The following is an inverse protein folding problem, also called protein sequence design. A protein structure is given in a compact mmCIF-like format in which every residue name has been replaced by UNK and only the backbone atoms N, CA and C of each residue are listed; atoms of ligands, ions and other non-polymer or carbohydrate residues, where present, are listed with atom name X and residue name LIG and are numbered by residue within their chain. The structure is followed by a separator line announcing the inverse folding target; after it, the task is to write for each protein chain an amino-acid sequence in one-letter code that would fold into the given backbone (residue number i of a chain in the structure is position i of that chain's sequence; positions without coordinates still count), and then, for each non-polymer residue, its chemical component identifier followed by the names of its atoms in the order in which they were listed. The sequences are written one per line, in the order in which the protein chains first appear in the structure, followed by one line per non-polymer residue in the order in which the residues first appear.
data_IF_582062522040
#
_entry.id   IF_582062522040
#
_cell.length_a   1.000
_cell.length_b   1.000
_cell.length_c   1.000
_cell.angle_alpha   90.00
_cell.angle_beta   90.00
_cell.angle_gamma   90.00
#
_symmetry.space_group_name_H-M   'P 1'
#
loop_
_entity.id
_entity.type
_entity.pdbx_description
1 polymer ?
#
# COMPACT_ATOMS: atom_id res chain seq x y z
N UNK A 1 10.87 -18.90 15.83
CA UNK A 1 9.22 -18.91 15.87
C UNK A 1 8.52 -19.49 15.22
N UNK A 2 7.86 -20.25 15.62
CA UNK A 2 6.91 -21.15 14.49
C UNK A 2 5.81 -20.26 13.89
N UNK A 3 6.11 -19.68 12.71
CA UNK A 3 4.83 -19.01 12.28
C UNK A 3 3.73 -19.40 11.96
N UNK A 4 3.94 -21.11 11.40
CA UNK A 4 3.05 -21.88 11.10
C UNK A 4 2.04 -22.36 12.53
N UNK A 5 2.82 -22.40 13.86
CA UNK A 5 1.80 -22.86 15.04
C UNK A 5 0.91 -21.49 15.32
N UNK A 6 1.34 -20.42 14.63
CA UNK A 6 0.88 -18.88 15.34
C UNK A 6 -0.66 -18.53 14.13
N UNK A 7 -0.24 -19.09 12.83
CA UNK A 7 -1.47 -19.67 11.84
C UNK A 7 -2.33 -20.51 12.71
N UNK A 8 -2.31 -21.74 13.36
CA UNK A 8 -3.04 -22.42 13.69
C UNK A 8 -3.78 -22.05 14.96
N UNK A 9 -3.47 -21.19 16.04
CA UNK A 9 -3.63 -20.69 16.91
C UNK A 9 -4.35 -19.64 16.28
N UNK A 10 -4.42 -18.61 15.31
CA UNK A 10 -5.20 -17.40 15.02
C UNK A 10 -6.22 -17.73 14.18
N UNK A 11 -6.37 -18.65 13.49
CA UNK A 11 -7.31 -19.49 12.60
C UNK A 11 -8.49 -20.47 13.34
N UNK A 12 -7.56 -21.35 14.27
CA UNK A 12 -8.59 -22.26 15.10
C UNK A 12 -8.95 -22.44 16.53
N UNK A 13 -8.87 -21.09 16.47
CA UNK A 13 -8.67 -21.07 18.26
C UNK A 13 -7.71 -22.62 19.66
N UNK A 14 -7.10 -23.04 18.44
CA UNK A 14 -6.45 -24.52 19.11
C UNK A 14 -5.03 -24.37 18.84
N UNK A 15 -4.18 -25.57 19.34
CA UNK A 15 -2.94 -25.79 18.82
C UNK A 15 -2.87 -27.15 18.76
N UNK A 16 -2.31 -27.89 17.80
CA UNK A 16 -2.37 -29.57 17.72
C UNK A 16 -1.03 -29.46 18.19
N UNK A 17 -0.23 -30.29 19.10
CA UNK A 17 1.49 -30.62 19.26
C UNK A 17 1.36 -31.77 19.33
N UNK A 18 2.03 -32.37 17.79
CA UNK A 18 2.35 -33.78 17.99
C UNK A 18 4.17 -33.94 18.57
N UNK A 19 4.48 -34.43 19.44
CA UNK A 19 5.91 -34.29 19.89
C UNK A 19 6.45 -35.62 20.86
N UNK A 20 7.35 -36.41 20.40
CA UNK A 20 7.47 -37.03 21.19
C UNK A 20 6.47 -38.21 21.31
N UNK A 21 6.06 -38.33 20.09
CA UNK A 21 4.94 -39.41 20.40
C UNK A 21 3.52 -39.11 21.13
N UNK A 22 3.82 -38.27 21.96
CA UNK A 22 2.45 -37.58 22.18
C UNK A 22 1.70 -36.36 21.35
N UNK A 23 0.26 -36.62 21.07
CA UNK A 23 -0.18 -36.24 19.99
C UNK A 23 -1.42 -35.78 20.74
N UNK A 24 -1.80 -34.24 21.19
CA UNK A 24 -2.46 -33.43 21.98
C UNK A 24 -2.87 -32.66 21.17
N UNK A 25 -4.23 -32.42 21.23
CA UNK A 25 -5.01 -31.10 21.03
C UNK A 25 -5.60 -30.36 22.31
N UNK A 26 -5.19 -29.09 21.97
CA UNK A 26 -5.18 -27.74 23.38
C UNK A 26 -6.02 -26.66 22.76
N UNK A 27 -6.83 -26.40 23.81
CA UNK A 27 -7.54 -25.49 24.03
C UNK A 27 -7.05 -23.26 23.95
N UNK A 28 -7.13 -23.17 22.41
CA UNK A 28 -6.20 -21.60 22.63
C UNK A 28 -6.55 -21.05 22.45
N UNK A 29 -8.30 -20.58 22.59
CA UNK A 29 -9.01 -19.01 22.29
C UNK A 29 -8.56 -17.83 23.13
N UNK A 30 -7.55 -17.26 22.54
CA UNK A 30 -6.65 -16.11 23.56
C UNK A 30 -7.20 -15.01 22.38
N UNK A 31 -7.71 -13.99 22.47
CA UNK A 31 -7.50 -12.47 21.66
C UNK A 31 -6.25 -12.17 21.68
N UNK A 32 -5.50 -11.92 20.84
CA UNK A 32 -3.85 -11.38 20.76
C UNK A 32 -4.08 -9.89 20.85
N UNK A 33 -3.54 -9.18 20.92
CA UNK A 33 -2.50 -7.49 20.91
C UNK A 33 -0.97 -7.46 20.63
N UNK A 34 -0.98 -7.21 19.41
CA UNK A 34 0.60 -6.99 18.48
C UNK A 34 0.75 -5.26 18.40
N UNK A 35 2.18 -4.98 19.06
CA UNK A 35 2.79 -4.11 18.49
C UNK A 35 3.63 -4.04 17.68
N UNK A 36 4.09 -3.57 16.30
CA UNK A 36 4.68 -3.41 15.59
C UNK A 36 5.43 -2.43 15.12
N UNK A 37 7.10 -2.27 15.41
CA UNK A 37 7.40 -1.16 15.03
C UNK A 37 8.29 -1.15 13.06
N UNK A 38 7.57 -0.13 12.91
CA UNK A 38 8.44 -0.20 11.22
C UNK A 38 9.47 -0.44 10.83
N UNK A 39 9.91 -1.73 9.97
CA UNK A 39 10.86 -1.81 9.19
C UNK A 39 12.06 -0.98 9.07
N UNK A 40 12.12 0.47 8.94
CA UNK A 40 13.34 1.46 8.68
C UNK A 40 13.04 2.42 9.98
N UNK A 41 12.55 1.98 11.18
CA UNK A 41 11.88 2.77 12.15
C UNK A 41 11.65 4.19 12.08
N UNK A 42 11.21 4.34 11.29
CA UNK A 42 10.07 5.73 10.70
C UNK A 42 9.34 4.82 9.75
N UNK A 43 7.89 5.35 9.76
CA UNK A 43 6.91 4.32 8.71
C UNK A 43 6.93 5.89 7.68
N UNK A 44 7.30 4.82 6.15
CA UNK A 44 7.09 5.25 5.18
C UNK A 44 6.05 5.87 4.48
N UNK A 45 5.23 7.23 4.51
CA UNK A 45 4.08 7.43 3.89
C UNK A 45 3.82 7.23 2.02
N UNK A 46 4.89 6.61 1.86
CA UNK A 46 4.89 6.48 0.25
C UNK A 46 4.52 4.72 0.08
N UNK A 47 5.01 4.27 1.03
CA UNK A 47 4.81 2.27 1.06
C UNK A 47 3.30 1.80 1.21
N UNK A 48 3.17 0.47 0.87
CA UNK A 48 2.01 -0.06 1.51
C UNK A 48 2.63 -0.55 3.37
N UNK A 49 1.37 -0.54 3.47
CA UNK A 49 1.61 -1.07 5.03
C UNK A 49 2.38 -2.33 5.53
N UNK A 50 1.76 -3.23 4.33
CA UNK A 50 2.52 -4.70 4.43
C UNK A 50 4.55 -4.69 4.24
N UNK A 51 4.76 -3.39 3.32
CA UNK A 51 6.60 -3.35 3.05
C UNK A 51 6.37 -2.39 4.28
N UNK A 52 6.10 -1.50 5.10
CA UNK A 52 6.39 -0.45 6.24
C UNK A 52 6.60 -1.70 7.58
N UNK A 53 5.51 -2.96 7.84
CA UNK A 53 5.70 -3.93 8.73
C UNK A 53 6.51 -5.08 8.82
N UNK A 54 7.26 -5.12 7.43
CA UNK A 54 7.68 -6.32 7.06
C UNK A 54 7.32 -8.15 7.92
N UNK A 55 5.40 -7.79 7.59
CA UNK A 55 5.09 -9.37 8.14
C UNK A 55 3.93 -9.32 6.36
N UNK A 56 4.04 -10.66 6.46
CA UNK A 56 3.46 -11.87 5.21
C UNK A 56 2.44 -11.43 5.65
N UNK A 57 1.18 -11.02 4.14
CA UNK A 57 -0.28 -10.74 4.57
C UNK A 57 -0.70 -11.66 4.67
N UNK A 58 -0.38 -13.46 4.99
CA UNK A 58 -1.07 -14.30 5.25
C UNK A 58 -1.26 -14.36 7.10
N UNK A 59 -0.30 -13.21 7.64
CA UNK A 59 -0.15 -12.83 9.07
C UNK A 59 -1.21 -11.71 9.62
N UNK A 60 -1.13 -10.93 8.47
CA UNK A 60 -1.57 -9.78 8.73
C UNK A 60 -3.53 -9.52 8.40
N UNK A 61 -3.48 -10.41 7.48
CA UNK A 61 -4.91 -10.72 7.21
C UNK A 61 -5.73 -11.45 8.39
N UNK A 62 -5.01 -11.90 9.52
CA UNK A 62 -5.40 -12.66 10.63
C UNK A 62 -5.43 -11.91 12.02
N UNK A 63 -5.04 -10.49 11.58
CA UNK A 63 -5.56 -9.50 12.70
C UNK A 63 -7.13 -9.17 11.81
N UNK A 64 -7.99 -8.81 13.03
CA UNK A 64 -9.32 -8.80 12.49
C UNK A 64 -9.31 -6.58 12.32
N UNK A 65 -8.42 -6.08 12.74
CA UNK A 65 -8.14 -4.75 13.07
C UNK A 65 -6.32 -4.08 12.42
N UNK A 66 -6.26 -3.34 12.16
CA UNK A 66 -4.94 -3.35 11.95
C UNK A 66 -4.79 -1.24 12.25
N UNK A 67 -4.30 -0.53 13.28
CA UNK A 67 -3.88 0.63 13.55
C UNK A 67 -2.51 1.40 13.07
N UNK A 68 -2.85 2.30 12.49
CA UNK A 68 -0.90 3.09 12.14
C UNK A 68 -1.18 4.19 12.72
N UNK A 69 -0.93 4.18 14.16
CA UNK A 69 0.14 5.38 14.54
C UNK A 69 0.91 5.62 14.50
N UNK A 70 0.55 7.24 13.58
CA UNK A 70 1.86 7.74 12.87
C UNK A 70 2.26 8.75 13.31
N UNK A 71 3.44 9.28 14.00
CA UNK A 71 4.14 10.35 14.94
C UNK A 71 3.44 11.68 14.22
N UNK A 72 3.13 12.48 14.23
CA UNK A 72 2.58 13.33 13.70
C UNK A 72 2.89 14.79 13.76
N UNK A 73 4.12 15.65 13.71
CA UNK A 73 4.37 16.78 14.33
C UNK A 73 3.78 17.71 14.45
N UNK A 74 2.25 17.92 15.29
CA UNK A 74 1.60 19.33 15.11
C UNK A 74 1.58 19.76 16.52
N UNK A 75 1.49 20.92 16.53
CA UNK A 75 2.27 22.06 17.57
C UNK A 75 1.38 22.39 18.62
N UNK A 76 0.02 22.09 18.13
CA UNK A 76 -1.07 21.89 19.28
C UNK A 76 -1.20 20.54 20.55
N UNK A 77 -1.29 19.95 19.34
CA UNK A 77 -1.18 18.09 20.12
C UNK A 77 -0.24 18.11 20.86
N UNK A 78 1.38 18.24 20.14
CA UNK A 78 2.61 18.42 20.89
C UNK A 78 2.63 19.14 22.78
N UNK A 79 1.74 20.16 22.08
CA UNK A 79 1.73 21.10 23.66
C UNK A 79 0.70 20.56 24.67
N UNK A 80 -0.85 19.98 24.40
CA UNK A 80 -1.24 19.21 25.24
C UNK A 80 -0.84 17.92 25.87
N UNK A 81 0.12 17.14 24.88
CA UNK A 81 0.97 16.04 25.54
C UNK A 81 2.07 16.63 26.37
N UNK A 82 2.63 17.83 26.27
CA UNK A 82 3.71 18.36 26.86
C UNK A 82 2.98 18.85 28.35
N UNK A 83 2.21 19.40 28.51
CA UNK A 83 1.12 19.78 29.80
C UNK A 83 1.01 18.72 30.57
N UNK A 84 0.47 17.72 29.79
CA UNK A 84 -0.03 16.10 30.30
C UNK A 84 1.02 15.49 31.04
N UNK A 85 2.44 15.63 30.58
CA UNK A 85 3.21 15.07 30.48
C UNK A 85 4.06 15.54 32.13
N UNK A 86 4.13 17.07 31.91
CA UNK A 86 4.52 17.79 33.05
C UNK A 86 3.65 17.84 34.28
N UNK A 87 2.64 18.05 33.93
CA UNK A 87 1.49 17.88 35.22
C UNK A 87 1.59 16.36 35.61
N UNK A 88 1.95 15.42 35.32
CA UNK A 88 2.13 13.43 36.28
C UNK A 88 3.84 13.97 36.72
N UNK A 89 4.48 14.93 36.18
CA UNK A 89 5.98 14.58 36.98
C UNK A 89 5.90 15.93 38.17
N UNK A 90 4.87 16.87 37.97
CA UNK A 90 4.71 17.99 39.05
C UNK A 90 4.51 17.09 39.87
N UNK A 91 3.28 16.23 40.51
CA UNK A 91 2.60 15.19 41.65
C UNK A 91 3.34 13.77 41.68
N UNK A 92 4.97 14.34 41.71
CA UNK A 92 5.41 13.10 42.01
C UNK A 92 5.57 12.88 43.88
N UNK A 93 5.57 11.70 44.38
CA UNK A 93 5.70 12.00 46.04
C UNK A 93 7.47 12.05 46.23
N UNK A 94 7.26 13.25 47.40
CA UNK A 94 8.65 13.64 47.88
C UNK A 94 9.21 11.90 48.06
N UNK A 95 10.29 11.42 47.64
CA UNK A 95 11.03 10.07 47.70
C UNK A 95 10.72 8.97 46.71
N UNK A 96 10.43 9.04 45.85
CA UNK A 96 10.28 8.50 44.38
C UNK A 96 11.78 8.39 43.26
N UNK A 97 12.62 7.54 43.32
CA UNK A 97 14.07 7.37 42.46
C UNK A 97 13.87 8.20 41.16
N UNK A 98 14.10 9.28 40.71
CA UNK A 98 14.74 10.41 39.44
C UNK A 98 15.04 8.80 38.35
N UNK A 99 14.15 8.59 37.29
CA UNK A 99 14.10 7.85 36.29
C UNK A 99 12.99 6.49 36.40
N UNK A 100 12.54 6.24 37.90
CA UNK A 100 11.30 5.29 37.72
C UNK A 100 10.28 5.78 36.87
N UNK A 101 9.88 4.79 36.18
CA UNK A 101 8.66 4.73 35.03
C UNK A 101 7.06 4.94 35.84
N UNK A 102 6.38 6.59 35.93
CA UNK A 102 5.15 6.45 36.76
C UNK A 102 4.31 5.46 35.48
N UNK A 103 3.36 4.78 36.61
CA UNK A 103 2.33 4.03 36.21
C UNK A 103 1.27 5.36 35.40
N UNK A 104 0.99 4.78 34.31
CA UNK A 104 0.20 5.21 33.84
C UNK A 104 -1.32 5.60 34.60
N UNK A 105 -1.61 4.37 35.11
CA UNK A 105 -3.28 4.29 35.92
C UNK A 105 -3.15 5.67 37.47
N UNK A 106 -2.30 5.93 37.50
CA UNK A 106 -2.42 7.29 38.32
C UNK A 106 -2.32 8.75 38.36
N UNK A 107 -3.47 8.67 37.74
CA UNK A 107 -4.46 10.25 37.18
C UNK A 107 -4.45 11.07 38.71
N UNK A 108 -3.49 11.77 39.17
CA UNK A 108 -3.08 12.69 40.49
C UNK A 108 -3.81 13.85 39.59
N UNK A 109 -4.78 14.42 40.20
CA UNK A 109 -5.38 15.77 40.11
C UNK A 109 -5.10 16.35 41.58
N UNK A 110 -4.73 17.12 42.32
CA UNK A 110 -4.53 17.54 44.12
C UNK A 110 -4.56 19.11 43.85
N UNK A 111 -5.77 19.44 44.53
CA UNK A 111 -5.64 20.73 44.80
C UNK A 111 -5.23 20.92 46.00
N UNK A 112 -4.26 22.22 46.52
CA UNK A 112 -3.48 21.91 47.71
C UNK A 112 -4.07 22.62 49.09
N UNK A 113 -4.79 21.87 49.38
CA UNK A 113 -6.00 21.87 50.43
C UNK A 113 -6.43 21.44 51.15
N UNK A 114 -6.75 19.74 50.94
CA UNK A 114 -7.43 18.68 51.95
C UNK A 114 -6.30 18.43 52.24
N UNK A 115 -6.94 17.55 53.80
CA UNK A 115 -5.75 16.74 54.78
C UNK A 115 -5.84 15.42 54.02
N UNK A 116 -4.90 14.58 54.97
CA UNK A 116 -4.65 13.25 54.39
C UNK A 116 -5.40 11.87 54.20
N UNK A 117 -7.02 12.32 54.91
CA UNK A 117 -7.76 11.31 55.86
C UNK A 117 -9.19 10.80 54.80
N UNK A 118 -9.20 12.12 53.70
CA UNK A 118 -10.67 11.67 53.41
C UNK A 118 -9.96 12.32 52.10
N UNK A 119 -9.86 10.96 51.06
CA UNK A 119 -9.16 11.13 49.99
C UNK A 119 -10.42 10.84 48.63
N UNK A 120 -11.40 11.71 48.68
CA UNK A 120 -12.23 12.15 47.90
C UNK A 120 -11.71 12.67 46.59
N UNK A 121 -12.79 11.78 45.10
CA UNK A 121 -11.90 12.30 43.91
C UNK A 121 -12.56 13.63 43.98
N UNK A 122 -12.34 14.82 43.95
CA UNK A 122 -12.91 16.38 43.33
C UNK A 122 -11.74 17.05 42.69
N UNK A 123 -11.86 17.49 41.36
CA UNK A 123 -11.72 18.74 40.67
C UNK A 123 -12.63 19.23 39.48
N UNK A 124 -12.86 20.27 39.98
CA UNK A 124 -13.84 21.26 39.15
C UNK A 124 -14.20 20.95 38.01
N UNK A 125 -15.69 21.36 37.88
CA UNK A 125 -16.58 21.47 36.91
C UNK A 125 -17.32 21.22 36.10
N UNK A 126 -17.89 20.02 36.34
CA UNK A 126 -18.60 19.04 35.82
C UNK A 126 -19.05 17.89 36.48
N UNK A 127 -20.91 17.34 37.21
CA UNK A 127 -21.11 16.69 37.64
C UNK A 127 -20.85 14.99 36.93
N UNK A 128 -19.80 14.65 36.43
CA UNK A 128 -19.53 13.19 36.16
C UNK A 128 -18.59 12.40 36.90
N UNK A 129 -19.82 11.37 37.25
CA UNK A 129 -18.42 10.50 38.03
C UNK A 129 -17.73 9.70 37.35
N UNK A 130 -16.63 9.71 38.30
CA UNK A 130 -15.29 9.47 37.74
C UNK A 130 -15.26 7.90 37.72
N UNK A 131 -15.06 7.08 36.37
CA UNK A 131 -15.29 5.59 36.10
C UNK A 131 -13.50 5.26 36.35
N UNK A 132 -13.50 4.83 37.83
CA UNK A 132 -12.31 4.78 38.01
C UNK A 132 -11.60 3.11 37.87
N UNK A 133 -10.56 3.06 37.65
CA UNK A 133 -9.49 1.68 36.57
C UNK A 133 -10.17 0.65 37.36
N UNK A 134 -10.39 0.24 39.25
CA UNK A 134 -11.09 -0.51 39.97
C UNK A 134 -12.38 -0.36 39.69
N UNK A 135 -13.25 0.15 39.24
CA UNK A 135 -14.75 0.14 38.85
C UNK A 135 -14.63 -0.23 37.40
N UNK A 136 -13.94 -0.06 37.11
CA UNK A 136 -13.64 -0.66 35.11
C UNK A 136 -13.43 -1.94 35.06
N UNK A 137 -12.64 -2.37 36.41
CA UNK A 137 -12.36 -3.67 35.73
C UNK A 137 -13.80 -4.53 36.57
N UNK A 138 -14.46 -4.33 37.12
CA UNK A 138 -15.54 -4.71 37.71
C UNK A 138 -16.86 -4.85 36.69
N UNK A 139 -16.62 -3.94 36.19
CA UNK A 139 -17.77 -2.99 34.81
C UNK A 139 -17.47 -4.75 33.75
N UNK A 140 -16.59 -4.34 33.45
CA UNK A 140 -15.88 -5.51 32.03
C UNK A 140 -16.68 -6.44 32.65
N UNK A 141 -16.02 -7.30 33.65
CA UNK A 141 -16.66 -8.44 34.37
C UNK A 141 -18.13 -8.77 34.05
N UNK A 142 -18.81 -7.92 34.42
CA UNK A 142 -20.26 -7.84 34.43
C UNK A 142 -20.80 -7.85 32.88
N UNK A 143 -20.09 -7.04 32.14
CA UNK A 143 -20.56 -7.20 30.78
C UNK A 143 -20.34 -8.20 29.80
N UNK A 144 -19.13 -8.57 29.97
CA UNK A 144 -19.20 -10.21 29.88
C UNK A 144 -19.45 -11.46 30.17
N UNK A 145 -20.85 -10.96 30.57
CA UNK A 145 -21.45 -12.22 30.89
C UNK A 145 -22.75 -12.37 30.46
N UNK A 146 -23.12 -10.78 29.64
CA UNK A 146 -24.26 -10.46 29.08
C UNK A 146 -23.89 -10.76 27.35
N UNK A 147 -25.37 -11.51 26.73
CA UNK A 147 -24.68 -12.01 25.56
C UNK A 147 -25.83 -11.41 24.44
N UNK A 148 -25.37 -9.97 23.72
CA UNK A 148 -26.37 -9.76 23.01
C UNK A 148 -27.06 -10.21 21.83
N UNK A 149 -28.34 -10.36 21.16
CA UNK A 149 -28.67 -10.82 19.81
C UNK A 149 -28.44 -9.90 18.73
N UNK A 150 -28.14 -9.70 17.41
CA UNK A 150 -28.30 -9.06 16.94
C UNK A 150 -29.59 -9.22 15.97
N UNK A 151 -30.09 -7.24 16.25
CA UNK A 151 -31.75 -7.33 15.03
C UNK A 151 -31.25 -7.29 14.02
N UNK A 152 -32.13 -7.78 13.66
CA UNK A 152 -32.39 -7.51 11.81
C UNK A 152 -32.57 -6.17 11.04
N UNK A 153 -32.36 -5.04 11.85
CA UNK A 153 -32.34 -4.01 11.22
C UNK A 153 -30.64 -3.91 11.09
N UNK A 154 -30.14 -4.07 12.16
CA UNK A 154 -28.55 -4.11 12.47
C UNK A 154 -27.81 -5.01 11.65
N UNK A 155 -28.74 -6.16 11.33
CA UNK A 155 -27.92 -7.37 10.45
C UNK A 155 -28.27 -6.47 8.87
N UNK A 156 -29.22 -5.87 8.65
CA UNK A 156 -29.32 -5.61 7.31
C UNK A 156 -28.04 -4.28 6.76
N UNK A 157 -28.19 -3.69 8.10
CA UNK A 157 -27.04 -2.22 7.58
C UNK A 157 -25.80 -3.21 7.53
N UNK A 158 -25.13 -4.25 8.04
CA UNK A 158 -23.87 -4.47 7.93
C UNK A 158 -23.73 -5.26 7.13
N UNK A 159 -24.54 -6.32 6.57
CA UNK A 159 -24.72 -6.52 5.29
C UNK A 159 -24.51 -5.24 3.83
N UNK A 160 -25.45 -4.28 4.11
CA UNK A 160 -24.93 -3.68 3.28
C UNK A 160 -23.76 -2.84 3.29
N UNK A 161 -23.28 -2.13 4.73
CA UNK A 161 -22.02 -1.92 4.57
C UNK A 161 -21.17 -2.75 4.44
N UNK A 162 -20.96 -3.87 4.30
CA UNK A 162 -20.04 -4.82 4.05
C UNK A 162 -19.89 -5.13 2.58
N UNK A 163 -20.90 -5.31 1.91
CA UNK A 163 -21.22 -4.72 0.20
C UNK A 163 -20.28 -3.77 0.02
N UNK A 164 -21.13 -2.72 0.09
CA UNK A 164 -20.28 -1.25 -0.08
C UNK A 164 -18.71 -1.18 0.29
N UNK A 165 -18.06 -1.42 1.46
CA UNK A 165 -16.82 -1.90 1.57
C UNK A 165 -16.29 -2.58 0.62
N UNK A 166 -16.51 -3.81 0.47
CA UNK A 166 -16.09 -4.59 -1.11
C UNK A 166 -16.15 -4.20 -2.15
N UNK A 167 -16.99 -3.39 -2.81
CA UNK A 167 -17.53 -2.99 -3.84
C UNK A 167 -16.24 -1.65 -4.05
N UNK A 168 -16.33 -0.79 -2.88
CA UNK A 168 -15.27 0.20 -2.78
C UNK A 168 -13.41 -0.67 -3.10
N UNK A 169 -13.51 -1.52 -2.61
CA UNK A 169 -12.21 -2.53 -2.48
C UNK A 169 -11.64 -2.63 -4.16
N UNK A 170 -12.54 -3.09 -4.81
CA UNK A 170 -12.98 -2.98 -6.15
C UNK A 170 -12.69 -2.13 -7.39
N UNK A 171 -13.00 -0.90 -7.09
CA UNK A 171 -12.72 0.61 -7.44
C UNK A 171 -12.20 1.66 -7.23
N UNK A 172 -11.21 1.53 -5.90
CA UNK A 172 -10.45 2.70 -5.71
C UNK A 172 -8.98 1.94 -5.39
N UNK A 173 -8.08 1.61 -6.96
CA UNK A 173 -7.19 1.43 -6.83
C UNK A 173 -5.75 2.26 -6.05
N UNK A 174 -5.90 3.31 -6.37
CA UNK A 174 -5.62 4.93 -5.69
C UNK A 174 -5.19 5.15 -4.42
N UNK A 175 -6.27 3.99 -3.79
CA UNK A 175 -5.94 4.43 -2.52
C UNK A 175 -4.97 3.50 -1.81
N UNK A 176 -4.02 3.20 -1.42
CA UNK A 176 -3.46 1.57 -1.07
C UNK A 176 -4.07 1.29 0.39
N UNK A 177 -4.48 0.22 0.62
CA UNK A 177 -4.86 0.14 1.97
C UNK A 177 -4.19 -0.88 2.90
N UNK A 178 -4.25 -1.02 3.96
CA UNK A 178 -4.34 -1.57 5.31
C UNK A 178 -4.09 -3.17 5.47
N UNK A 179 -5.66 -3.40 5.20
CA UNK A 179 -5.93 -4.80 5.20
C UNK A 179 -6.82 -5.26 3.55
N UNK A 180 -6.70 -6.48 2.88
CA UNK A 180 -7.75 -6.27 1.83
C UNK A 180 -9.26 -7.34 2.92
N UNK A 181 -10.38 -6.51 1.90
CA UNK A 181 -11.84 -6.79 2.31
C UNK A 181 -11.77 -8.63 2.24
N UNK A 182 -11.76 -9.40 2.99
CA UNK A 182 -12.49 -10.61 3.02
C UNK A 182 -13.89 -10.98 4.14
N UNK A 183 -13.91 -11.94 3.53
CA UNK A 183 -15.46 -12.58 4.48
C UNK A 183 -15.28 -12.24 6.06
N UNK A 184 -13.75 -12.65 6.75
CA UNK A 184 -13.40 -12.39 8.04
C UNK A 184 -13.92 -10.97 8.77
N UNK A 185 -14.07 -10.02 7.78
CA UNK A 185 -14.20 -8.75 8.07
C UNK A 185 -15.70 -8.97 8.27
N UNK A 186 -16.79 -9.15 7.81
CA UNK A 186 -17.81 -9.46 8.47
C UNK A 186 -18.55 -10.22 10.01
N UNK A 187 -17.37 -11.03 10.00
CA UNK A 187 -17.17 -11.41 11.23
C UNK A 187 -16.71 -10.38 12.59
N UNK A 188 -15.63 -9.73 11.64
CA UNK A 188 -15.42 -8.42 12.75
C UNK A 188 -15.95 -7.06 12.95
N UNK A 189 -16.90 -7.20 12.22
CA UNK A 189 -17.89 -6.19 12.47
C UNK A 189 -19.68 -6.60 13.24
N UNK A 190 -19.86 -7.92 13.46
CA UNK A 190 -20.60 -8.45 14.84
C UNK A 190 -19.89 -8.64 15.42
N UNK A 191 -18.25 -8.95 15.38
CA UNK A 191 -17.61 -9.04 17.14
C UNK A 191 -17.35 -7.77 17.85
N UNK A 192 -17.33 -6.45 16.81
CA UNK A 192 -17.28 -5.11 17.33
C UNK A 192 -19.01 -4.86 17.43
N UNK A 193 -19.96 -5.12 16.85
CA UNK A 193 -21.69 -4.79 17.54
C UNK A 193 -21.59 -5.30 18.79
N UNK A 194 -21.44 -6.65 18.74
CA UNK A 194 -21.61 -6.99 19.96
C UNK A 194 -20.72 -7.09 21.33
N UNK A 195 -19.56 -6.34 20.52
CA UNK A 195 -18.91 -5.78 22.28
C UNK A 195 -19.14 -4.27 22.30
N UNK A 196 -19.43 -4.05 21.60
CA UNK A 196 -20.20 -2.23 22.05
C UNK A 196 -22.02 -2.04 22.44
N UNK A 197 -22.70 -3.17 22.28
CA UNK A 197 -23.47 -3.86 22.83
C UNK A 197 -23.65 -4.45 24.28
N UNK A 198 -22.41 -4.87 24.53
CA UNK A 198 -22.28 -5.32 25.65
C UNK A 198 -21.44 -4.25 26.66
N UNK A 199 -20.61 -3.19 26.03
CA UNK A 199 -20.46 -1.80 26.68
C UNK A 199 -21.35 -0.88 27.43
N UNK A 200 -23.09 -0.86 26.49
CA UNK A 200 -24.08 -0.40 27.11
C UNK A 200 -24.83 -1.33 27.60
N UNK A 201 -24.66 -2.96 28.26
CA UNK A 201 -25.16 -4.00 28.69
C UNK A 201 -26.53 -4.38 27.94
N UNK A 202 -26.53 -4.18 27.24
CA UNK A 202 -27.81 -4.39 26.09
C UNK A 202 -27.69 -5.66 25.99
N UNK A 203 -28.93 -5.80 25.70
CA UNK A 203 -29.45 -7.94 25.19
C UNK A 203 -29.60 -7.77 23.72
N UNK A 204 -30.10 -6.55 23.03
CA UNK A 204 -29.83 -6.20 21.44
C UNK A 204 -28.57 -5.48 21.05
N UNK A 205 -28.31 -5.82 19.89
CA UNK A 205 -27.39 -4.84 19.73
C UNK A 205 -28.37 -4.26 18.25
N UNK A 206 -28.11 -2.97 18.95
CA UNK A 206 -29.28 -2.05 17.88
C UNK A 206 -28.73 -1.19 16.89
N UNK A 207 -29.04 -0.40 15.89
CA UNK A 207 -28.80 0.12 14.82
C UNK A 207 -27.56 1.28 15.03
N UNK A 208 -27.50 1.91 16.09
CA UNK A 208 -26.40 2.59 16.88
C UNK A 208 -25.18 1.50 16.78
N UNK A 209 -25.42 -0.01 17.49
CA UNK A 209 -24.11 -0.56 17.53
C UNK A 209 -23.49 -0.99 16.33
N UNK A 210 -24.34 -0.88 15.28
CA UNK A 210 -23.31 -1.18 13.51
C UNK A 210 -22.64 0.04 13.47
N UNK A 211 -23.59 1.21 13.45
CA UNK A 211 -22.83 2.69 12.83
C UNK A 211 -21.66 2.53 13.00
N UNK A 212 -21.25 2.72 14.73
CA UNK A 212 -20.03 2.34 15.55
C UNK A 212 -18.76 1.76 14.90
N UNK A 213 -19.19 0.60 14.71
CA UNK A 213 -18.46 -0.62 14.26
C UNK A 213 -17.93 -0.33 13.40
N UNK A 214 -18.95 0.07 12.52
CA UNK A 214 -18.96 0.33 10.96
C UNK A 214 -17.66 1.28 11.16
N UNK A 215 -18.02 2.93 11.50
CA UNK A 215 -16.78 3.69 11.59
C UNK A 215 -15.25 2.96 12.08
N UNK A 216 -15.28 2.61 13.26
CA UNK A 216 -14.12 1.69 13.31
C UNK A 216 -13.58 1.13 12.30
N UNK A 217 -14.02 0.84 11.98
CA UNK A 217 -13.32 -0.59 10.72
C UNK A 217 -13.11 0.29 9.53
N UNK A 218 -14.18 1.44 9.18
CA UNK A 218 -13.29 2.68 8.27
C UNK A 218 -11.90 3.16 8.36
N UNK A 219 -12.11 3.58 9.43
CA UNK A 219 -10.50 4.05 10.23
C UNK A 219 -9.64 3.02 10.23
N UNK A 220 -9.80 2.12 10.54
CA UNK A 220 -8.52 1.17 10.23
C UNK A 220 -8.23 0.88 9.00
N UNK A 221 -9.34 0.49 7.86
CA UNK A 221 -9.07 0.17 6.72
C UNK A 221 -8.72 1.53 5.71
N UNK A 222 -9.25 2.52 5.95
CA UNK A 222 -8.65 3.69 4.95
C UNK A 222 -7.98 4.64 5.59
N UNK A 223 -6.54 4.68 5.83
CA UNK A 223 -5.02 5.58 5.86
C UNK A 223 -4.89 5.46 4.44
N UNK A 224 -5.45 6.77 4.24
CA UNK A 224 -4.43 6.85 2.71
C UNK A 224 -2.85 7.03 3.09
N UNK A 225 -2.11 6.40 2.00
CA UNK A 225 -1.11 6.08 1.14
C UNK A 225 -0.83 7.55 0.66
N UNK A 226 0.16 8.29 0.79
CA UNK A 226 0.48 9.69 -0.14
C UNK A 226 1.12 8.73 -1.46
N UNK A 227 0.35 9.61 -2.66
CA UNK A 227 1.51 9.30 -3.69
C UNK A 227 2.96 10.01 -3.92
N UNK A 228 4.08 9.35 -4.40
CA UNK A 228 5.27 10.01 -4.17
C UNK A 228 5.19 10.84 -5.86
N UNK A 229 4.98 12.17 -5.55
CA UNK A 229 5.00 13.14 -6.52
C UNK A 229 6.33 12.63 -7.64
N UNK A 230 6.30 12.35 -8.83
CA UNK A 230 7.42 12.16 -9.82
C UNK A 230 7.86 13.09 -10.02
N UNK A 231 8.64 13.37 -9.87
CA UNK A 231 9.76 14.44 -9.76
C UNK A 231 10.64 14.34 -11.53
N UNK A 232 9.27 15.73 -12.08
CA UNK A 232 9.74 15.35 -13.93
C UNK A 232 11.49 15.62 -14.07
N UNK A 233 12.08 14.63 -14.75
CA UNK A 233 13.45 14.98 -15.14
C UNK A 233 13.47 15.58 -16.09
N UNK A 234 13.61 17.06 -15.71
CA UNK A 234 14.00 17.84 -16.43
C UNK A 234 14.94 17.36 -17.77
N UNK A 235 14.84 17.26 -18.88
CA UNK A 235 15.80 16.85 -19.79
C UNK A 235 16.25 18.48 -20.08
N UNK A 236 17.82 18.29 -19.34
CA UNK A 236 18.45 19.68 -20.37
C UNK A 236 18.62 18.83 -21.21
N UNK A 237 18.45 19.82 -22.45
CA UNK A 237 18.98 19.91 -24.01
C UNK A 237 19.57 21.35 -23.60
N UNK A 238 21.26 20.62 -23.79
CA UNK A 238 21.84 21.80 -23.74
C UNK A 238 21.90 22.46 -25.32
N UNK A 239 22.24 23.74 -25.33
CA UNK A 239 22.66 24.72 -26.13
C UNK A 239 22.68 26.07 -25.83
N UNK A 240 23.66 26.77 -26.19
CA UNK A 240 23.64 28.30 -25.91
C UNK A 240 23.41 29.37 -24.48
N UNK A 241 24.59 28.98 -24.16
CA UNK A 241 24.91 30.78 -23.48
C UNK A 241 23.82 31.91 -22.93
N UNK A 242 24.14 32.27 -21.39
CA UNK A 242 23.99 33.73 -21.34
C UNK A 242 24.66 33.77 -19.71
N UNK A 243 25.49 34.48 -19.73
CA UNK A 243 26.36 35.07 -18.18
C UNK A 243 25.51 36.00 -17.31
N UNK A 244 25.30 35.63 -16.31
CA UNK A 244 25.49 36.71 -14.98
C UNK A 244 25.35 36.19 -13.78
N UNK A 245 25.99 36.72 -12.53
CA UNK A 245 26.30 36.07 -11.17
C UNK A 245 25.12 36.75 -10.37
N UNK A 246 24.35 35.99 -9.50
CA UNK A 246 24.50 36.48 -8.04
C UNK A 246 24.59 35.10 -6.80
N UNK A 247 25.24 35.28 -6.00
CA UNK A 247 25.59 34.59 -4.61
C UNK A 247 24.40 33.30 -3.82
N UNK A 248 25.33 33.02 -3.00
CA UNK A 248 25.00 32.03 -1.98
C UNK A 248 23.72 31.17 -1.98
N UNK A 249 23.99 30.18 -0.91
CA UNK A 249 25.12 29.89 0.46
C UNK A 249 25.65 28.40 0.33
N UNK A 250 26.84 28.14 1.08
CA UNK A 250 27.38 27.12 1.10
C UNK A 250 26.82 26.45 2.27
N UNK A 251 26.81 25.07 2.06
CA UNK A 251 26.76 24.20 3.50
C UNK A 251 27.06 22.19 2.82
N UNK A 252 27.64 21.40 3.30
CA UNK A 252 27.71 20.05 3.10
C UNK A 252 28.14 19.60 1.33
N UNK A 253 29.52 19.97 1.45
CA UNK A 253 30.03 19.47 0.69
C UNK A 253 31.35 18.77 0.69
N UNK A 254 31.97 18.64 1.81
CA UNK A 254 33.24 17.94 2.54
C UNK A 254 33.41 16.81 2.10
N UNK A 255 33.33 15.86 1.26
CA UNK A 255 34.56 15.22 1.24
C UNK A 255 35.00 13.72 -0.07
N UNK A 256 36.11 13.37 -0.29
CA UNK A 256 36.57 12.62 -0.75
C UNK A 256 36.56 13.36 -2.91
N UNK A 257 37.86 13.89 -2.96
CA UNK A 257 38.47 13.47 -3.74
C UNK A 257 39.53 14.74 -4.45
N UNK A 258 40.82 14.30 -3.42
CA UNK A 258 42.16 14.45 -3.76
C UNK A 258 43.16 12.99 -3.39
N UNK A 259 43.86 12.88 -3.98
CA UNK A 259 45.21 12.22 -4.51
C UNK A 259 45.44 11.17 -4.98
N UNK A 260 45.99 11.42 -6.49
CA UNK A 260 46.94 10.72 -6.88
C UNK A 260 47.93 11.36 -7.37
N UNK A 261 49.19 11.02 -7.31
CA UNK A 261 50.27 9.74 -7.49
C UNK A 261 51.17 9.65 -6.88
N UNK A 262 52.04 9.28 -5.95
CA UNK A 262 53.50 8.34 -5.88
C UNK A 262 53.99 6.83 -5.73
N UNK A 263 54.79 6.64 -6.36
CA UNK A 263 55.83 5.35 -6.12
C UNK A 263 55.04 3.90 -6.00
N UNK A 264 55.76 3.31 -7.14
CA UNK A 264 56.15 1.55 -6.80
C UNK A 264 57.20 1.16 -5.86
N UNK A 265 57.15 -0.24 -5.89
CA UNK A 265 56.71 -1.43 -6.71
C UNK A 265 56.38 -2.89 -5.60
N UNK A 266 56.32 -3.65 -6.49
CA UNK A 266 57.00 -5.34 -5.75
C UNK A 266 55.68 -6.09 -5.46
N UNK A 267 55.55 -6.88 -6.17
CA UNK A 267 55.26 -8.57 -5.84
C UNK A 267 53.76 -9.27 -5.55
N UNK A 268 53.73 -10.29 -6.31
CA UNK A 268 53.21 -11.76 -5.99
C UNK A 268 51.45 -12.16 -5.38
N UNK A 269 51.29 -13.06 -5.84
CA UNK A 269 50.45 -14.31 -5.85
C UNK A 269 49.01 -14.00 -5.62
N UNK A 270 48.04 -14.67 -5.90
CA UNK A 270 46.48 -14.71 -5.66
C UNK A 270 45.63 -14.91 -6.65
N UNK A 271 45.59 -16.21 -7.27
CA UNK A 271 44.62 -16.36 -8.20
C UNK A 271 43.12 -16.20 -8.07
N UNK A 272 42.23 -15.47 -8.84
CA UNK A 272 40.76 -15.62 -8.99
C UNK A 272 40.51 -15.99 -10.18
N UNK A 273 39.79 -17.57 -10.43
CA UNK A 273 39.24 -18.00 -11.27
C UNK A 273 37.79 -17.31 -11.89
N UNK A 274 37.69 -16.43 -13.75
CA UNK A 274 36.49 -16.12 -13.68
C UNK A 274 36.33 -16.90 -14.74
N UNK A 275 34.97 -18.08 -14.95
CA UNK A 275 34.58 -19.14 -15.87
C UNK A 275 34.27 -18.19 -16.70
N UNK A 276 34.15 -17.13 -17.59
CA UNK A 276 33.94 -16.15 -18.76
C UNK A 276 34.46 -15.33 -19.58
N UNK A 277 36.01 -15.51 -18.95
CA UNK A 277 37.11 -15.23 -19.98
C UNK A 277 37.28 -16.00 -21.29
N UNK A 278 36.96 -15.39 -22.93
CA UNK A 278 37.51 -15.59 -23.99
C UNK A 278 37.72 -14.93 -24.68
N UNK A 279 38.68 -14.24 -24.40
CA UNK A 279 39.42 -13.64 -25.67
C UNK A 279 40.79 -14.09 -26.17
N UNK A 280 41.34 -13.63 -27.55
CA UNK A 280 42.92 -14.20 -28.53
C UNK A 280 42.71 -15.54 -28.63
N UNK A 281 41.80 -16.08 -29.41
CA UNK A 281 43.02 -17.01 -30.52
C UNK A 281 42.47 -16.57 -31.58
N UNK A 282 43.17 -15.63 -32.74
CA UNK A 282 43.25 -15.52 -33.97
C UNK A 282 42.61 -16.21 -35.48
N UNK A 283 42.20 -15.06 -35.75
CA UNK A 283 42.45 -15.08 -37.63
C UNK A 283 41.32 -15.73 -38.42
N UNK A 284 41.71 -15.26 -39.74
CA UNK A 284 40.54 -15.28 -40.57
C UNK A 284 40.28 -16.76 -41.45
N UNK A 285 38.47 -16.76 -42.00
CA UNK A 285 38.28 -17.25 -42.57
C UNK A 285 37.01 -17.11 -43.63
N UNK A 286 36.65 -17.45 -44.77
CA UNK A 286 36.94 -16.13 -45.89
C UNK A 286 35.06 -16.54 -46.82
N UNK A 287 34.81 -16.01 -47.79
CA UNK A 287 33.81 -15.75 -48.68
C UNK A 287 33.26 -16.46 -49.27
N UNK A 288 32.03 -16.46 -50.00
CA UNK A 288 31.39 -16.78 -51.21
C UNK A 288 30.99 -18.09 -51.33
N UNK A 289 29.75 -18.60 -52.32
CA UNK A 289 29.43 -19.80 -53.36
C UNK A 289 29.02 -21.18 -52.55
N UNK A 290 28.00 -21.62 -53.27
CA UNK A 290 26.47 -21.32 -53.90
C UNK A 290 25.99 -22.75 -54.31
N UNK A 291 24.60 -22.79 -55.22
CA UNK A 291 23.67 -21.66 -55.74
C UNK A 291 22.41 -22.43 -55.84
N UNK A 292 21.33 -22.23 -56.58
CA UNK A 292 19.86 -21.95 -57.28
C UNK A 292 18.83 -22.33 -56.72
N UNK A 293 17.74 -21.41 -56.70
CA UNK A 293 17.04 -21.33 -57.48
C UNK A 293 15.52 -22.56 -57.91
N UNK A 294 14.69 -22.10 -58.25
CA UNK A 294 13.68 -20.98 -58.24
C UNK A 294 12.20 -21.45 -57.98
N UNK A 295 11.36 -20.56 -57.95
CA UNK A 295 10.24 -18.53 -58.81
C UNK A 295 9.44 -18.42 -57.44
N UNK A 296 8.55 -17.69 -57.93
CA UNK A 296 8.63 -16.67 -59.41
C UNK A 296 8.48 -14.98 -59.13
N UNK A 297 7.96 -14.01 -60.44
CA UNK A 297 7.62 -13.06 -60.07
C UNK A 297 6.36 -12.82 -59.79
N UNK A 298 5.79 -11.66 -59.02
CA UNK A 298 4.67 -10.91 -59.84
C UNK A 298 5.11 -9.26 -58.64
N UNK A 299 4.54 -8.53 -59.66
CA UNK A 299 5.18 -7.27 -59.08
C UNK A 299 3.65 -6.43 -58.89
N UNK A 300 3.88 -5.94 -58.07
CA UNK A 300 2.93 -4.67 -57.93
C UNK A 300 3.37 -3.28 -57.41
N UNK A 301 3.51 -2.51 -58.01
CA UNK A 301 3.83 -1.06 -57.42
C UNK A 301 2.79 -0.54 -56.78
N UNK A 302 3.33 -0.41 -54.97
CA UNK A 302 2.27 0.34 -53.76
C UNK A 302 2.40 1.25 -54.16
N UNK A 303 1.65 2.15 -54.76
CA UNK A 303 1.70 3.71 -54.67
C UNK A 303 2.15 3.83 -53.68
N UNK A 304 2.84 5.28 -53.25
CA UNK A 304 2.83 6.42 -52.07
C UNK A 304 1.55 6.89 -51.99
N UNK A 305 0.85 6.45 -51.24
CA UNK A 305 -0.58 7.28 -51.12
C UNK A 305 -0.76 8.01 -49.33
N UNK A 306 -0.04 9.62 -50.34
CA UNK A 306 0.14 10.27 -48.62
C UNK A 306 -0.62 10.62 -48.23
N UNK A 307 -0.98 10.47 -47.06
CA UNK A 307 -2.40 10.51 -46.08
C UNK A 307 -2.51 11.89 -45.41
N UNK A 308 -3.07 12.50 -45.89
CA UNK A 308 -3.16 14.24 -45.41
C UNK A 308 -3.23 13.97 -43.38
N UNK A 309 -2.66 15.20 -43.09
CA UNK A 309 -2.44 15.06 -41.38
C UNK A 309 -3.95 14.91 -41.22
N UNK A 310 -5.12 15.47 -41.09
CA UNK A 310 -6.29 15.05 -40.93
C UNK A 310 -7.03 13.99 -40.83
N UNK A 311 -6.88 13.33 -42.30
CA UNK A 311 -7.01 12.06 -42.45
C UNK A 311 -6.67 10.58 -41.64
N UNK A 312 -5.46 11.09 -41.14
CA UNK A 312 -4.76 10.56 -40.29
C UNK A 312 -5.18 10.75 -38.51
N UNK A 313 -5.71 11.70 -38.37
CA UNK A 313 -5.93 12.52 -37.25
C UNK A 313 -7.60 11.82 -36.67
N UNK A 314 -8.13 11.66 -37.89
CA UNK A 314 -9.70 11.30 -37.79
C UNK A 314 -9.22 9.75 -37.58
N UNK A 315 -8.55 8.72 -38.20
CA UNK A 315 -8.01 7.09 -38.48
C UNK A 315 -7.77 6.99 -36.48
N UNK A 316 -6.61 7.53 -36.03
CA UNK A 316 -6.29 7.67 -34.73
C UNK A 316 -7.27 7.64 -33.68
N UNK A 317 -8.24 8.53 -34.28
CA UNK A 317 -9.64 8.64 -32.81
C UNK A 317 -10.36 7.32 -33.27
N UNK A 318 -10.88 7.19 -34.74
CA UNK A 318 -12.03 5.74 -34.84
C UNK A 318 -10.97 4.24 -34.39
N UNK A 319 -9.73 4.36 -34.78
CA UNK A 319 -8.29 3.26 -33.86
C UNK A 319 -8.75 3.04 -32.40
N UNK A 320 -8.54 3.75 -31.95
CA UNK A 320 -8.74 4.01 -30.05
C UNK A 320 -9.98 3.85 -29.68
N UNK A 321 -11.32 4.33 -30.01
CA UNK A 321 -12.24 3.86 -30.07
C UNK A 321 -12.84 2.68 -30.30
N UNK A 322 -12.61 1.82 -31.21
CA UNK A 322 -12.61 0.38 -31.79
C UNK A 322 -11.85 -0.79 -30.36
N UNK A 323 -11.13 -0.04 -29.93
CA UNK A 323 -10.02 -0.28 -29.05
C UNK A 323 -10.40 -0.16 -27.33
N UNK A 324 -11.50 0.64 -27.25
CA UNK A 324 -11.86 0.94 -26.32
C UNK A 324 -13.52 0.18 -26.38
N UNK A 325 -14.02 -0.08 -27.03
CA UNK A 325 -14.84 -1.21 -27.87
C UNK A 325 -14.85 -2.38 -27.17
N UNK A 326 -13.75 -2.85 -28.21
CA UNK A 326 -13.55 -4.11 -28.20
C UNK A 326 -12.62 -4.76 -26.62
N UNK A 327 -12.46 -3.81 -25.53
CA UNK A 327 -11.67 -4.30 -24.28
C UNK A 327 -10.67 -4.87 -24.40
N UNK A 328 -9.95 -5.01 -25.90
CA UNK A 328 -8.63 -6.02 -25.59
C UNK A 328 -7.43 -4.85 -26.13
N UNK A 329 -6.25 -5.66 -25.39
CA UNK A 329 -5.07 -4.90 -26.41
C UNK A 329 -4.64 -5.65 -27.66
N UNK A 330 -5.48 -5.94 -28.01
CA UNK A 330 -4.89 -6.18 -29.62
C UNK A 330 -6.15 -6.75 -30.79
N UNK A 331 -6.29 -6.06 -31.79
CA UNK A 331 -7.40 -6.43 -32.69
C UNK A 331 -6.66 -7.17 -33.98
N UNK A 332 -7.27 -7.65 -34.58
CA UNK A 332 -6.85 -8.32 -36.06
C UNK A 332 -7.69 -7.85 -37.23
N UNK A 333 -6.75 -7.29 -38.28
CA UNK A 333 -6.54 -6.39 -39.05
C UNK A 333 -8.31 -6.26 -39.89
N UNK A 334 -8.56 -7.32 -39.97
CA UNK A 334 -9.72 -7.78 -41.21
C UNK A 334 -11.05 -6.77 -39.92
N UNK A 335 -11.07 -7.09 -38.95
CA UNK A 335 -12.18 -6.62 -37.54
C UNK A 335 -11.82 -5.05 -37.66
N UNK A 336 -10.79 -4.45 -37.83
CA UNK A 336 -10.57 -3.19 -37.80
C UNK A 336 -10.84 -2.71 -39.63
N UNK A 337 -11.20 -3.16 -40.10
CA UNK A 337 -11.18 -2.40 -41.33
C UNK A 337 -13.33 -2.77 -41.35
N UNK A 338 -13.49 -3.58 -41.25
CA UNK A 338 -15.07 -3.58 -40.65
C UNK A 338 -15.70 -2.85 -39.78
N UNK A 339 -15.27 -2.47 -38.65
CA UNK A 339 -15.39 -1.55 -37.63
C UNK A 339 -15.16 -0.38 -38.29
N UNK A 340 -14.16 0.46 -38.40
CA UNK A 340 -13.77 1.77 -39.14
C UNK A 340 -14.11 2.08 -40.17
N UNK A 341 -14.91 1.25 -41.49
CA UNK A 341 -15.57 1.64 -42.14
C UNK A 341 -17.22 1.36 -42.06
N UNK A 342 -17.52 1.05 -40.68
CA UNK A 342 -19.03 1.15 -40.61
C UNK A 342 -19.51 2.66 -40.05
N UNK A 343 -18.67 3.37 -39.41
CA UNK A 343 -18.75 4.53 -38.75
C UNK A 343 -18.53 5.28 -39.49
N UNK A 344 -18.02 5.72 -39.96
CA UNK A 344 -17.02 6.70 -40.37
C UNK A 344 -18.18 7.26 -42.07
N UNK A 345 -17.99 8.61 -42.69
CA UNK A 345 -18.64 9.18 -43.71
C UNK A 345 -18.39 8.85 -45.03
N UNK A 346 -17.09 8.67 -45.17
CA UNK A 346 -15.56 8.24 -45.98
C UNK A 346 -15.10 6.97 -46.16
N UNK A 347 -15.31 6.04 -45.91
CA UNK A 347 -14.82 4.25 -46.39
C UNK A 347 -13.04 5.11 -46.09
N UNK A 348 -11.88 4.24 -45.81
CA UNK A 348 -10.82 3.73 -45.50
C UNK A 348 -10.89 2.83 -46.86
N UNK A 349 -9.67 2.75 -47.93
CA UNK A 349 -9.17 1.59 -48.36
C UNK A 349 -8.30 1.10 -47.51
N UNK A 350 -8.17 -0.46 -47.96
CA UNK A 350 -6.77 -1.41 -47.25
C UNK A 350 -5.72 -0.79 -47.48
N UNK A 351 -5.24 -0.31 -48.26
CA UNK A 351 -3.98 0.67 -48.71
C UNK A 351 -3.82 1.76 -47.44
N UNK A 352 -4.98 2.82 -47.48
CA UNK A 352 -4.73 3.90 -46.46
C UNK A 352 -4.50 3.05 -45.12
N UNK A 353 -5.54 2.24 -44.51
CA UNK A 353 -4.92 1.25 -43.45
C UNK A 353 -3.95 1.27 -43.10
N UNK A 354 -3.46 0.55 -44.03
CA UNK A 354 -2.14 -0.04 -43.96
C UNK A 354 -0.89 1.09 -44.32
N UNK A 355 -0.97 1.80 -44.47
CA UNK A 355 -0.27 3.39 -44.79
C UNK A 355 -0.11 3.91 -43.31
N UNK A 356 -1.16 4.34 -42.87
CA UNK A 356 -1.78 4.72 -41.16
C UNK A 356 -0.90 3.89 -40.40
N UNK A 357 -1.18 2.43 -40.25
CA UNK A 357 -0.44 1.69 -39.37
C UNK A 357 0.83 2.28 -39.48
N UNK A 358 1.48 1.80 -40.72
CA UNK A 358 2.76 1.70 -40.75
C UNK A 358 3.21 3.02 -39.84
N UNK A 359 2.97 4.23 -40.25
CA UNK A 359 3.28 5.84 -39.72
C UNK A 359 2.84 5.93 -38.15
N UNK A 360 2.08 4.81 -37.89
CA UNK A 360 1.76 4.49 -36.52
C UNK A 360 2.44 3.79 -35.76
N UNK A 361 3.55 2.82 -36.28
CA UNK A 361 4.09 2.34 -35.87
C UNK A 361 5.82 2.75 -35.70
N UNK A 362 6.08 3.54 -37.08
CA UNK A 362 7.22 4.50 -36.92
C UNK A 362 7.29 5.63 -35.75
N UNK A 363 5.81 6.02 -35.45
CA UNK A 363 5.58 6.60 -34.26
C UNK A 363 5.74 6.42 -33.11
N UNK A 364 5.79 4.80 -32.75
CA UNK A 364 5.81 3.66 -31.95
C UNK A 364 4.44 3.87 -31.16
N UNK A 365 3.67 4.41 -31.43
CA UNK A 365 1.85 4.52 -30.97
C UNK A 365 1.19 2.75 -31.11
N UNK A 366 1.75 1.97 -31.92
CA UNK A 366 1.14 0.27 -32.59
C UNK A 366 2.11 -0.40 -32.77
N UNK A 367 2.14 -1.19 -32.88
CA UNK A 367 2.88 -2.94 -33.30
C UNK A 367 1.79 -3.43 -34.07
N UNK A 368 1.99 -4.23 -35.06
CA UNK A 368 1.51 -4.59 -36.20
C UNK A 368 2.83 -5.87 -36.42
N UNK A 369 1.95 -7.08 -35.92
CA UNK A 369 2.51 -8.79 -36.13
C UNK A 369 1.43 -9.63 -36.53
N UNK A 370 2.03 -10.33 -38.04
CA UNK A 370 0.91 -11.58 -38.26
C UNK A 370 -0.51 -10.79 -38.77
N UNK A 371 -0.72 -10.09 -38.98
CA UNK A 371 -2.00 -9.27 -39.29
C UNK A 371 -3.02 -8.74 -38.10
N UNK A 372 -2.42 -9.18 -36.70
CA UNK A 372 -2.75 -8.24 -35.94
C UNK A 372 -2.10 -7.32 -34.98
N UNK A 373 -2.85 -6.45 -34.56
CA UNK A 373 -2.35 -5.08 -34.35
C UNK A 373 -2.81 -4.92 -32.68
N UNK A 374 -2.01 -4.25 -32.14
CA UNK A 374 -1.27 -4.07 -30.74
C UNK A 374 -0.87 -2.28 -30.13
N UNK A 375 -1.62 -2.36 -29.29
CA UNK A 375 -1.83 -0.78 -28.71
C UNK A 375 -0.42 -0.79 -27.80
N UNK A 376 0.62 0.17 -27.84
CA UNK A 376 1.53 0.24 -27.10
C UNK A 376 1.67 1.05 -25.52
#
# INVERSE_FOLDING_TARGET
MDRTAIHEVMEQGRVTIAKAGIHARLNARCSVLAAANPVYGRYDQYKTPMENIGLQDSLLSRFDLLFIMLDQMDPEQDREISDHVLRMHRYRAPGEQDGDVMILGSRLCFDPGFSEREMEFTVCGSREKMVSAAFMKKYIHVAKIIKPVLTQESATYIAEEYSRLRSQDSMSSDTARTSPVTARTLETLIRLATAHAKARMSKTVDLQDAEEAVELVQYAYFKKVLEKEKKRKKRSEDESETEDEEEKSQEDQEQKRKRRKTRQPDAKDGDSYDPYDFSDTEEEMPQVHTPKTADSQETKESQKVELSESRLKAFKVALLDVFREAHAQSIGMNRLTESINRDSEEPFSSVEIQAALSKMQDDNQVMVSEGIIFLI
#
